data_IF_002314387369
#
_entry.id   IF_002314387369
#
_cell.length_a   1.000
_cell.length_b   1.000
_cell.length_c   1.000
_cell.angle_alpha   90.00
_cell.angle_beta   90.00
_cell.angle_gamma   90.00
#
_symmetry.space_group_name_H-M   'P 1'
#
loop_
_entity.id
_entity.type
_entity.pdbx_description
1 polymer ?
#
# COMPACT_ATOMS: atom_id res chain seq x y z
N UNK A 1 -23.97 4.34 1.81
CA UNK A 1 -23.73 4.50 0.33
C UNK A 1 -22.16 3.74 0.41
N UNK A 2 -22.16 2.27 -0.02
CA UNK A 2 -21.05 1.63 -0.29
C UNK A 2 -19.69 2.37 -1.28
N UNK A 3 -18.74 3.23 -0.75
CA UNK A 3 -17.77 4.02 -1.59
C UNK A 3 -17.00 2.51 -1.76
N UNK A 4 -17.02 2.16 -3.36
CA UNK A 4 -16.51 1.12 -3.80
C UNK A 4 -14.45 1.48 -3.46
N UNK A 5 -13.74 0.64 -2.74
CA UNK A 5 -12.47 0.58 -3.00
C UNK A 5 -12.17 -0.50 -3.19
N UNK A 6 -11.45 -0.37 -4.70
CA UNK A 6 -10.98 -1.39 -5.56
C UNK A 6 -9.44 -1.56 -4.85
N UNK A 7 -8.84 -2.88 -5.03
CA UNK A 7 -7.48 -3.08 -4.79
C UNK A 7 -7.01 -4.31 -5.62
N UNK A 8 -5.85 -3.88 -6.71
CA UNK A 8 -5.35 -4.88 -7.27
C UNK A 8 -4.48 -4.88 -6.96
N UNK A 9 -3.71 -6.48 -6.99
CA UNK A 9 -2.50 -6.60 -6.55
C UNK A 9 -1.52 -7.47 -7.54
N UNK A 10 -0.76 -7.29 -8.32
CA UNK A 10 -0.06 -8.12 -9.35
C UNK A 10 1.40 -8.52 -9.06
N UNK A 11 1.92 -9.41 -9.04
CA UNK A 11 3.24 -10.07 -8.78
C UNK A 11 3.80 -10.91 -9.84
N UNK A 12 5.35 -10.86 -10.00
CA UNK A 12 5.93 -11.28 -10.87
C UNK A 12 7.42 -12.09 -10.17
N UNK A 13 7.56 -13.31 -9.45
CA UNK A 13 8.84 -13.91 -8.85
C UNK A 13 8.99 -14.60 -9.65
N UNK A 14 10.97 -14.29 -9.87
CA UNK A 14 11.48 -15.64 -10.59
C UNK A 14 12.60 -16.03 -10.02
N UNK A 15 12.88 -17.12 -9.56
CA UNK A 15 13.94 -17.76 -9.17
C UNK A 15 14.89 -18.90 -9.86
N UNK A 16 16.15 -18.75 -9.56
CA UNK A 16 16.71 -19.87 -10.48
C UNK A 16 18.10 -20.14 -9.28
N UNK A 17 17.65 -21.92 -8.86
CA UNK A 17 18.83 -22.45 -8.11
C UNK A 17 20.05 -22.98 -9.06
N UNK A 18 21.27 -23.08 -8.69
CA UNK A 18 22.36 -23.76 -9.20
C UNK A 18 22.72 -24.65 -8.27
N UNK A 19 22.81 -25.70 -8.57
CA UNK A 19 24.31 -26.30 -7.33
C UNK A 19 25.07 -27.19 -8.39
N UNK A 20 26.76 -26.88 -8.11
CA UNK A 20 27.38 -27.19 -8.20
C UNK A 20 29.05 -27.27 -7.42
N UNK A 21 30.01 -28.13 -7.33
CA UNK A 21 31.05 -29.09 -6.56
C UNK A 21 31.98 -28.32 -7.30
N UNK A 22 33.18 -27.41 -6.34
CA UNK A 22 34.23 -26.94 -6.69
C UNK A 22 35.34 -27.62 -5.57
N UNK A 23 35.76 -28.89 -6.56
CA UNK A 23 36.38 -30.14 -5.82
C UNK A 23 35.72 -30.90 -4.72
N UNK A 24 36.27 -30.77 -3.72
CA UNK A 24 35.31 -31.59 -2.79
C UNK A 24 34.09 -30.76 -1.71
N UNK A 25 34.22 -29.21 -2.13
CA UNK A 25 32.73 -28.48 -2.14
C UNK A 25 31.88 -28.30 -2.75
N UNK A 26 30.93 -28.63 -1.77
CA UNK A 26 29.69 -28.45 -2.68
C UNK A 26 29.10 -27.06 -2.21
N UNK A 27 28.05 -26.59 -3.66
CA UNK A 27 27.82 -24.73 -3.55
C UNK A 27 26.41 -25.12 -4.01
N UNK A 28 25.44 -24.30 -3.22
CA UNK A 28 23.87 -24.27 -3.74
C UNK A 28 24.01 -22.62 -3.90
N UNK A 29 23.95 -22.07 -5.15
CA UNK A 29 23.63 -20.25 -5.65
C UNK A 29 22.32 -20.21 -6.11
N UNK A 30 21.26 -18.75 -5.09
CA UNK A 30 20.12 -18.58 -5.76
C UNK A 30 20.28 -17.36 -6.66
N UNK A 31 19.77 -16.87 -7.67
CA UNK A 31 19.14 -15.46 -8.01
C UNK A 31 17.95 -15.54 -8.21
N UNK A 32 17.44 -14.45 -7.53
CA UNK A 32 16.49 -14.31 -7.59
C UNK A 32 15.80 -12.86 -8.27
N UNK A 33 14.55 -12.50 -8.76
CA UNK A 33 14.21 -11.27 -9.09
C UNK A 33 12.43 -11.10 -8.85
N UNK A 34 12.00 -9.94 -8.14
CA UNK A 34 10.59 -10.16 -8.06
C UNK A 34 10.15 -8.58 -8.65
N UNK A 35 9.14 -8.41 -9.10
CA UNK A 35 7.97 -7.40 -9.46
C UNK A 35 6.58 -7.24 -8.86
N UNK A 36 6.45 -6.69 -8.90
CA UNK A 36 4.89 -6.49 -7.86
C UNK A 36 4.10 -5.04 -8.62
N UNK A 37 2.70 -4.88 -8.69
CA UNK A 37 2.12 -3.78 -8.43
C UNK A 37 1.34 -3.77 -8.11
N UNK A 38 0.69 -2.61 -6.98
CA UNK A 38 -0.51 -2.28 -6.51
C UNK A 38 -1.05 -0.99 -7.25
N UNK A 39 -2.41 -1.53 -7.03
CA UNK A 39 -3.44 -0.28 -8.06
C UNK A 39 -4.31 0.00 -6.93
N UNK A 40 -4.73 1.24 -6.36
CA UNK A 40 -5.48 1.24 -5.24
C UNK A 40 -6.64 2.41 -5.38
N UNK A 41 -7.98 2.18 -6.21
CA UNK A 41 -8.96 3.19 -6.10
C UNK A 41 -9.58 3.37 -5.36
N UNK A 42 -9.96 4.91 -4.85
CA UNK A 42 -10.49 4.82 -3.44
C UNK A 42 -12.18 5.61 -4.31
N UNK A 43 -13.09 5.24 -4.64
CA UNK A 43 -14.32 6.62 -5.03
C UNK A 43 -15.45 7.01 -3.91
N UNK A 44 -16.10 7.93 -3.96
CA UNK A 44 -16.31 8.74 -2.84
C UNK A 44 -16.15 9.11 -1.69
N UNK A 45 -14.76 9.58 -1.82
CA UNK A 45 -13.59 9.76 -0.48
C UNK A 45 -14.41 10.79 -0.14
N UNK A 46 -13.81 11.57 1.25
CA UNK A 46 -14.36 12.73 1.53
C UNK A 46 -13.17 13.65 2.62
N UNK A 47 -12.88 14.53 2.50
CA UNK A 47 -12.14 15.41 3.50
C UNK A 47 -12.56 16.84 3.93
N UNK A 48 -12.26 17.29 5.13
CA UNK A 48 -12.59 18.39 5.38
C UNK A 48 -11.85 18.80 6.72
N UNK A 49 -12.40 19.44 7.35
CA UNK A 49 -11.39 20.28 8.48
C UNK A 49 -12.00 19.93 9.99
N UNK A 50 -11.48 19.24 10.72
CA UNK A 50 -12.06 19.26 11.92
C UNK A 50 -11.73 20.15 12.99
N UNK A 51 -12.53 20.19 14.04
CA UNK A 51 -12.38 21.54 15.01
C UNK A 51 -10.92 20.87 15.33
N UNK A 52 -10.23 21.91 16.35
CA UNK A 52 -8.81 21.81 17.29
C UNK A 52 -9.87 20.66 18.45
N UNK A 53 -8.91 19.77 18.55
CA UNK A 53 -9.31 18.84 19.81
C UNK A 53 -8.34 19.34 20.81
N UNK A 54 -8.77 19.82 21.82
CA UNK A 54 -7.69 19.88 23.55
C UNK A 54 -6.82 18.69 23.85
N UNK A 55 -6.10 18.33 23.91
CA UNK A 55 -5.30 17.50 24.13
C UNK A 55 -5.32 16.21 25.54
N UNK A 56 -5.09 17.58 26.43
CA UNK A 56 -5.17 17.05 27.88
C UNK A 56 -6.79 17.68 29.25
N UNK A 57 -7.87 17.87 27.73
CA UNK A 57 -8.81 18.31 28.34
C UNK A 57 -10.29 17.95 27.75
N UNK A 58 -9.96 16.64 27.23
CA UNK A 58 -11.23 16.64 25.49
C UNK A 58 -12.40 17.04 25.56
N UNK A 59 -13.08 17.40 24.89
CA UNK A 59 -14.29 17.50 24.85
C UNK A 59 -15.49 16.78 23.67
N UNK A 60 -15.47 15.44 23.53
CA UNK A 60 -15.69 15.06 22.29
C UNK A 60 -17.50 15.10 22.04
N UNK A 61 -17.62 14.57 21.32
CA UNK A 61 -19.00 14.64 20.39
C UNK A 61 -19.28 16.14 19.61
N UNK A 62 -18.50 16.95 19.27
CA UNK A 62 -18.46 18.42 18.67
C UNK A 62 -18.83 17.72 17.04
N UNK A 63 -19.00 18.60 16.27
CA UNK A 63 -19.48 18.27 14.65
C UNK A 63 -17.96 17.94 14.04
N UNK A 64 -17.57 16.60 13.91
CA UNK A 64 -16.64 15.89 13.10
C UNK A 64 -15.58 17.10 12.17
N UNK A 65 -16.46 17.72 11.54
CA UNK A 65 -16.05 17.83 9.93
C UNK A 65 -16.62 19.90 10.01
N UNK A 66 -15.83 20.15 10.05
CA UNK A 66 -16.59 22.03 9.46
C UNK A 66 -16.68 21.69 7.86
N UNK A 67 -18.17 22.26 7.68
CA UNK A 67 -18.15 22.25 6.20
C UNK A 67 -17.54 23.20 5.11
N UNK A 68 -17.37 23.73 4.34
CA UNK A 68 -17.51 22.43 3.28
C UNK A 68 -16.89 21.00 3.22
N UNK A 69 -17.19 19.75 3.52
CA UNK A 69 -16.35 18.88 3.06
C UNK A 69 -16.64 18.87 1.44
N UNK A 70 -15.07 18.11 1.30
CA UNK A 70 -14.52 18.14 -0.27
C UNK A 70 -15.16 16.62 -0.76
N UNK A 71 -15.73 16.31 -1.52
CA UNK A 71 -15.76 15.03 -2.42
C UNK A 71 -14.57 14.78 -3.74
N UNK A 72 -13.84 13.29 -3.37
CA UNK A 72 -12.75 13.05 -4.21
C UNK A 72 -13.20 12.26 -4.96
N UNK A 73 -12.19 11.51 -6.05
CA UNK A 73 -11.82 10.09 -6.10
C UNK A 73 -10.48 10.09 -6.07
N UNK A 74 -9.50 9.01 -6.21
CA UNK A 74 -7.91 8.88 -5.62
C UNK A 74 -7.32 7.96 -6.34
N UNK A 75 -7.13 7.43 -7.04
CA UNK A 75 -6.25 6.82 -7.71
C UNK A 75 -4.97 6.57 -7.64
N UNK A 76 -3.99 5.49 -6.61
CA UNK A 76 -2.83 5.23 -6.38
C UNK A 76 -2.38 4.19 -7.55
N UNK A 77 -1.08 4.24 -8.02
CA UNK A 77 -0.07 2.57 -8.56
C UNK A 77 1.05 3.24 -8.20
N UNK A 78 1.68 1.63 -7.53
CA UNK A 78 3.11 1.59 -7.23
C UNK A 78 3.31 0.56 -7.73
N UNK A 79 4.83 0.45 -8.20
CA UNK A 79 5.52 -0.76 -8.89
C UNK A 79 6.46 -0.62 -7.72
N UNK A 80 6.82 -2.22 -7.66
CA UNK A 80 7.95 -2.40 -6.57
C UNK A 80 8.98 -3.34 -7.57
N UNK A 81 10.10 -3.61 -7.56
CA UNK A 81 11.48 -4.48 -7.52
C UNK A 81 12.15 -4.64 -6.75
N UNK A 82 12.30 -5.91 -6.69
CA UNK A 82 13.14 -7.08 -5.73
C UNK A 82 14.42 -7.53 -6.55
N UNK A 83 15.49 -7.51 -5.55
CA UNK A 83 16.76 -8.43 -6.44
C UNK A 83 17.61 -9.16 -5.09
#
# INVERSE_FOLDING_TARGET
>A
MDGFNEQDVYSFVTDVVGNFSTGSVEHQLLLGTSLARIDLIRSESSRGTAAPLDLFNPVYGQSPLTLPVQLFDSTSVSDLLGV
#
